data_IF_007246760590
#
_entry.id   IF_007246760590
#
_cell.length_a   1.000
_cell.length_b   1.000
_cell.length_c   1.000
_cell.angle_alpha   90.00
_cell.angle_beta   90.00
_cell.angle_gamma   90.00
#
_symmetry.space_group_name_H-M   'P 1'
#
loop_
_entity.id
_entity.type
_entity.pdbx_description
1 polymer ?
#
# COMPACT_ATOMS: atom_id res chain seq x y z
N UNK A 1 31.38 35.70 -50.78
CA UNK A 1 31.24 34.47 -49.13
C UNK A 1 31.51 35.23 -48.50
N UNK A 2 30.55 35.45 -47.21
CA UNK A 2 30.42 36.17 -46.12
C UNK A 2 31.07 35.93 -45.18
N UNK A 3 32.40 36.90 -44.56
CA UNK A 3 33.07 36.43 -43.42
C UNK A 3 32.89 36.83 -42.42
N UNK A 4 33.28 35.47 -41.62
CA UNK A 4 33.07 35.45 -40.50
C UNK A 4 33.61 35.98 -39.08
N UNK A 5 32.83 36.88 -38.50
CA UNK A 5 33.72 37.67 -37.32
C UNK A 5 33.93 37.21 -36.59
N UNK A 6 34.64 37.46 -35.57
CA UNK A 6 35.06 37.06 -33.79
C UNK A 6 33.97 36.82 -32.89
N UNK A 7 32.91 38.00 -33.65
CA UNK A 7 31.28 37.86 -32.63
C UNK A 7 30.75 37.15 -33.08
N UNK A 8 30.36 36.95 -34.48
CA UNK A 8 29.85 35.86 -34.44
C UNK A 8 29.83 34.19 -34.10
N UNK A 9 31.10 34.10 -33.84
CA UNK A 9 31.75 32.80 -33.63
C UNK A 9 31.47 32.63 -31.84
N UNK A 10 31.67 33.65 -31.26
CA UNK A 10 31.17 33.65 -29.50
C UNK A 10 30.24 33.43 -29.42
N UNK A 11 29.30 34.00 -30.33
CA UNK A 11 27.42 33.90 -30.20
C UNK A 11 27.33 32.90 -30.38
N UNK A 12 27.91 31.62 -31.56
CA UNK A 12 27.57 30.47 -32.31
C UNK A 12 28.35 29.30 -30.72
N UNK A 13 29.56 29.62 -30.44
CA UNK A 13 29.86 28.70 -29.13
C UNK A 13 28.86 28.38 -28.01
N UNK A 14 28.10 29.59 -27.44
CA UNK A 14 27.20 29.44 -26.51
C UNK A 14 25.90 28.97 -26.39
N UNK A 15 25.90 28.86 -27.56
CA UNK A 15 24.50 27.52 -28.10
C UNK A 15 24.74 26.16 -28.08
N UNK A 16 26.18 25.91 -28.25
CA UNK A 16 26.54 24.33 -28.34
C UNK A 16 27.43 23.74 -26.98
N UNK A 17 27.52 24.94 -26.21
CA UNK A 17 28.13 24.40 -24.31
C UNK A 17 27.09 24.03 -23.90
N UNK A 18 25.94 24.43 -23.91
CA UNK A 18 24.65 23.97 -23.14
C UNK A 18 24.10 22.30 -22.71
N UNK A 19 24.90 21.51 -23.93
CA UNK A 19 24.59 20.10 -24.22
C UNK A 19 25.14 19.44 -23.70
N UNK A 20 26.75 19.50 -23.43
CA UNK A 20 27.74 18.50 -22.81
C UNK A 20 28.15 18.47 -21.64
N UNK A 21 27.32 18.43 -20.87
CA UNK A 21 27.59 18.25 -19.53
C UNK A 21 26.07 17.31 -18.55
N UNK A 22 25.34 16.82 -19.25
CA UNK A 22 24.99 15.50 -18.41
C UNK A 22 25.34 14.12 -18.67
N UNK A 23 26.80 13.66 -18.31
CA UNK A 23 27.48 12.78 -17.86
C UNK A 23 26.16 12.47 -16.37
N UNK A 24 25.77 10.95 -16.32
CA UNK A 24 25.56 10.66 -15.17
C UNK A 24 26.40 10.43 -14.62
N UNK A 25 27.40 11.47 -13.93
CA UNK A 25 28.34 10.92 -12.92
C UNK A 25 27.30 10.92 -11.96
N UNK A 26 27.46 9.23 -11.28
CA UNK A 26 26.66 8.31 -10.71
C UNK A 26 27.25 9.04 -9.32
N UNK A 27 27.02 9.96 -8.92
CA UNK A 27 27.10 10.46 -7.44
C UNK A 27 26.98 9.11 -6.81
N UNK A 28 28.68 8.75 -6.47
CA UNK A 28 28.80 7.89 -5.18
C UNK A 28 28.15 8.24 -4.04
N UNK A 29 26.64 8.14 -3.86
CA UNK A 29 25.86 8.37 -2.60
C UNK A 29 26.68 8.17 -1.25
N UNK A 30 26.86 9.29 -0.86
CA UNK A 30 28.03 9.23 0.42
C UNK A 30 27.03 8.56 1.44
N UNK A 31 27.38 8.00 2.29
CA UNK A 31 26.74 7.38 3.76
C UNK A 31 25.62 8.55 4.17
N UNK A 32 25.62 9.58 3.78
CA UNK A 32 24.48 10.60 3.95
C UNK A 32 23.12 11.10 2.91
N UNK A 33 23.86 10.42 1.90
CA UNK A 33 22.42 10.69 1.03
C UNK A 33 21.64 9.42 0.69
N UNK A 34 21.78 8.27 1.38
CA UNK A 34 20.60 7.28 1.18
C UNK A 34 19.46 7.75 1.96
N UNK A 35 18.46 7.61 1.34
CA UNK A 35 16.88 7.34 2.20
C UNK A 35 17.18 6.24 3.24
N UNK A 36 16.87 6.71 4.53
CA UNK A 36 16.34 5.72 5.50
C UNK A 36 14.64 5.47 6.09
N UNK A 37 14.72 4.45 5.60
CA UNK A 37 13.38 3.81 5.73
C UNK A 37 13.10 3.04 7.01
N UNK A 38 12.02 2.42 7.11
CA UNK A 38 11.77 2.17 8.35
C UNK A 38 9.93 1.10 7.82
N UNK A 39 10.30 0.08 8.09
CA UNK A 39 9.01 -1.06 8.06
C UNK A 39 8.00 -1.59 8.68
N UNK A 40 6.69 -1.20 9.09
CA UNK A 40 5.74 -1.62 10.17
C UNK A 40 4.99 -2.68 9.22
N UNK A 41 4.73 -3.69 10.00
CA UNK A 41 4.54 -4.74 9.61
C UNK A 41 4.72 -5.67 8.60
N UNK A 42 5.77 -6.44 8.92
CA UNK A 42 7.00 -7.21 8.45
C UNK A 42 6.85 -8.77 8.12
N UNK A 43 5.46 -9.51 8.45
CA UNK A 43 5.68 -11.07 7.68
C UNK A 43 4.89 -10.61 6.44
N UNK A 44 4.01 -11.08 5.87
CA UNK A 44 3.95 -11.37 4.27
C UNK A 44 4.23 -10.39 3.56
N UNK A 45 3.67 -8.93 2.96
CA UNK A 45 4.17 -8.48 2.21
C UNK A 45 5.00 -7.29 2.59
N UNK A 46 4.94 -6.96 4.24
CA UNK A 46 6.49 -5.98 4.54
C UNK A 46 8.08 -6.64 4.34
N UNK A 47 7.59 -7.80 4.34
CA UNK A 47 8.63 -8.76 3.99
C UNK A 47 9.07 -8.39 2.46
N UNK A 48 7.95 -8.58 1.57
CA UNK A 48 8.33 -7.90 0.08
C UNK A 48 8.67 -6.59 0.06
N UNK A 49 8.57 -5.09 0.59
CA UNK A 49 9.34 -4.26 1.24
C UNK A 49 10.88 -4.41 1.21
N UNK A 50 10.81 -5.43 2.46
CA UNK A 50 12.09 -5.31 3.22
C UNK A 50 13.06 -5.87 1.77
N UNK A 51 12.62 -6.63 1.06
CA UNK A 51 13.78 -7.43 0.05
C UNK A 51 13.83 -6.17 -1.15
N UNK A 52 12.89 -5.80 -1.03
CA UNK A 52 12.54 -4.46 -2.27
C UNK A 52 13.73 -3.28 -2.35
N UNK A 53 14.10 -2.83 -0.87
CA UNK A 53 14.04 -1.84 -0.33
C UNK A 53 16.02 -2.11 -0.43
N UNK A 54 16.27 -3.36 -0.03
CA UNK A 54 17.94 -4.27 -0.07
C UNK A 54 18.34 -3.91 -1.20
N UNK A 55 17.34 -3.85 -2.35
CA UNK A 55 17.82 -4.27 -3.69
C UNK A 55 17.87 -2.50 -4.05
N UNK A 56 17.69 -1.63 -3.66
CA UNK A 56 17.16 -0.30 -4.31
C UNK A 56 18.52 0.43 -3.91
N UNK A 57 19.23 1.29 -4.59
CA UNK A 57 20.06 2.00 -4.83
C UNK A 57 19.90 3.59 -4.02
N UNK A 58 20.82 3.97 -3.00
CA UNK A 58 20.19 5.38 -2.40
C UNK A 58 19.08 5.18 -0.86
N UNK A 59 18.85 3.76 -1.02
CA UNK A 59 18.01 3.31 -0.01
C UNK A 59 18.37 1.89 0.95
N UNK A 60 18.25 2.63 2.47
CA UNK A 60 18.57 1.95 3.36
C UNK A 60 17.23 1.58 4.20
N UNK A 61 17.61 0.02 4.85
CA UNK A 61 16.66 -0.36 5.96
C UNK A 61 16.91 -0.10 7.07
N UNK A 62 16.72 1.10 7.83
CA UNK A 62 17.32 1.39 8.93
C UNK A 62 16.15 1.06 10.65
N UNK A 63 14.78 0.75 10.28
CA UNK A 63 13.98 -0.22 11.38
C UNK A 63 13.30 -0.97 10.75
N UNK A 64 12.85 -1.73 11.72
CA UNK A 64 11.82 -2.78 11.59
C UNK A 64 10.66 -2.50 13.05
N UNK A 65 9.46 -2.63 12.49
CA UNK A 65 8.30 -2.62 13.16
C UNK A 65 7.40 -3.67 13.03
N UNK A 66 7.19 -4.81 14.10
CA UNK A 66 5.87 -5.88 14.40
C UNK A 66 5.69 -5.81 16.02
N UNK A 67 4.35 -6.19 16.10
CA UNK A 67 4.11 -6.37 17.48
C UNK A 67 4.21 -7.74 17.70
N UNK A 68 4.33 -8.43 17.01
CA UNK A 68 5.16 -10.12 16.68
C UNK A 68 6.79 -9.86 17.03
N UNK A 69 7.40 -10.37 18.55
CA UNK A 69 8.87 -10.40 18.60
C UNK A 69 9.13 -11.53 17.54
N UNK A 70 8.42 -12.72 17.47
CA UNK A 70 9.12 -13.61 16.76
C UNK A 70 9.16 -13.40 15.17
N UNK A 71 8.43 -12.46 14.79
CA UNK A 71 8.36 -12.02 13.39
C UNK A 71 9.99 -11.52 13.20
N UNK A 72 9.68 -9.95 14.36
CA UNK A 72 10.83 -9.18 14.09
C UNK A 72 12.40 -9.75 14.77
N UNK A 73 12.32 -10.81 15.30
CA UNK A 73 13.71 -11.51 15.28
C UNK A 73 14.15 -12.97 13.99
N UNK A 74 13.31 -12.84 13.56
CA UNK A 74 13.40 -13.82 12.13
C UNK A 74 13.21 -12.92 10.99
N UNK A 75 12.92 -11.40 10.97
CA UNK A 75 13.29 -10.65 9.86
C UNK A 75 14.28 -9.52 10.21
N UNK A 76 15.14 -9.77 10.82
CA UNK A 76 15.95 -8.84 11.83
C UNK A 76 17.56 -9.77 11.48
N UNK A 77 16.97 -11.68 11.17
CA UNK A 77 18.73 -12.36 11.10
C UNK A 77 19.44 -11.82 10.08
N UNK A 78 18.60 -11.42 8.99
CA UNK A 78 19.42 -11.57 7.93
C UNK A 78 20.54 -9.99 8.09
N UNK A 79 20.24 -9.01 8.87
CA UNK A 79 20.55 -7.92 8.80
C UNK A 79 21.99 -8.35 10.05
N UNK A 80 21.65 -8.58 10.84
CA UNK A 80 22.71 -9.60 12.33
C UNK A 80 24.00 -10.05 11.12
N UNK A 81 23.15 -11.01 9.81
CA UNK A 81 24.25 -12.48 9.49
C UNK A 81 25.10 -11.02 8.97
N UNK A 82 24.56 -9.52 7.99
CA UNK A 82 25.21 -9.29 7.40
C UNK A 82 26.03 -8.16 7.69
N UNK A 83 26.30 -8.00 9.00
CA UNK A 83 26.80 -7.22 10.20
C UNK A 83 26.21 -5.48 9.89
N UNK A 84 25.00 -5.71 9.89
CA UNK A 84 24.40 -4.76 9.52
C UNK A 84 23.24 -4.34 10.50
N UNK A 85 23.58 -4.47 11.50
CA UNK A 85 22.25 -4.44 12.46
C UNK A 85 21.37 -3.24 12.27
N UNK A 86 20.05 -3.25 12.65
CA UNK A 86 18.62 -2.45 12.73
C UNK A 86 18.10 -2.13 13.65
N UNK A 87 17.69 -1.21 14.03
CA UNK A 87 16.44 -1.27 15.35
C UNK A 87 15.35 -1.69 15.22
N UNK A 88 15.03 -2.41 16.32
CA UNK A 88 13.27 -3.49 15.89
C UNK A 88 12.76 -2.40 17.30
N UNK A 89 11.54 -2.45 16.75
CA UNK A 89 10.37 -1.70 17.37
C UNK A 89 9.07 -2.91 17.52
N UNK A 90 8.11 -3.23 18.81
CA UNK A 90 7.28 -3.70 18.89
C UNK A 90 6.04 -2.60 18.96
N UNK A 91 6.12 -1.44 18.97
CA UNK A 91 5.16 -0.45 18.92
C UNK A 91 5.58 0.60 18.08
N UNK A 92 4.99 0.84 17.31
CA UNK A 92 5.08 2.34 15.81
C UNK A 92 5.56 2.95 16.73
N UNK A 93 4.98 3.80 17.87
CA UNK A 93 4.57 4.78 18.87
C UNK A 93 5.92 5.31 19.10
N UNK A 94 6.88 4.55 19.57
CA UNK A 94 8.49 4.66 19.71
C UNK A 94 9.16 4.23 18.14
N UNK A 95 9.17 3.84 17.20
CA UNK A 95 9.44 4.00 15.77
C UNK A 95 9.63 5.23 15.63
N UNK A 96 8.49 6.24 15.63
CA UNK A 96 8.35 7.22 14.96
C UNK A 96 8.95 8.15 15.95
N UNK A 97 9.10 8.13 16.86
CA UNK A 97 10.05 9.27 18.09
C UNK A 97 11.83 9.12 17.58
N UNK A 98 12.04 8.27 16.45
CA UNK A 98 13.36 7.76 16.05
C UNK A 98 13.97 8.80 14.79
N UNK A 99 14.63 10.08 14.68
CA UNK A 99 14.51 11.25 14.22
C UNK A 99 15.56 10.54 12.83
N UNK A 100 16.00 9.24 12.75
CA UNK A 100 16.82 9.16 11.70
C UNK A 100 15.98 8.28 10.65
N UNK A 101 15.08 8.15 10.78
CA UNK A 101 13.71 7.44 9.93
C UNK A 101 13.21 8.75 9.12
N UNK A 102 13.70 8.43 7.51
CA UNK A 102 12.91 9.44 6.86
C UNK A 102 11.24 8.81 5.93
N UNK A 103 11.36 7.58 6.11
CA UNK A 103 10.34 6.87 5.38
C UNK A 103 10.04 6.12 6.25
N UNK A 104 8.32 6.19 6.03
CA UNK A 104 7.86 4.92 6.62
C UNK A 104 7.18 3.89 5.79
N UNK A 105 7.14 2.91 5.38
CA UNK A 105 6.45 1.81 4.84
C UNK A 105 5.00 1.22 5.66
N UNK A 106 4.33 0.97 5.39
CA UNK A 106 2.83 0.32 6.24
C UNK A 106 2.51 -0.97 5.20
N UNK A 107 2.50 -2.27 6.26
CA UNK A 107 1.90 -3.26 5.63
C UNK A 107 1.56 -3.97 6.61
N UNK A 108 0.74 -3.18 7.72
CA UNK A 108 0.09 -3.97 8.81
C UNK A 108 -1.30 -4.31 8.82
N UNK A 109 -2.41 -4.46 9.04
CA UNK A 109 -3.66 -5.23 9.01
C UNK A 109 -4.41 -3.54 8.56
N UNK A 110 -5.66 -3.82 8.44
CA UNK A 110 -6.21 -2.36 7.27
C UNK A 110 -6.32 -1.24 8.73
N UNK A 111 -6.96 -1.80 9.58
CA UNK A 111 -7.57 -0.72 10.94
C UNK A 111 -6.09 0.08 11.26
N UNK A 112 -4.95 -0.18 11.22
CA UNK A 112 -4.02 0.75 11.17
C UNK A 112 -3.36 1.27 10.33
N UNK A 113 -3.69 1.29 8.97
CA UNK A 113 -2.98 1.96 8.34
C UNK A 113 -3.27 3.23 8.33
N UNK A 114 -4.49 4.22 8.35
CA UNK A 114 -4.81 5.76 8.43
C UNK A 114 -3.69 6.40 9.75
N UNK A 115 -4.11 5.60 10.75
CA UNK A 115 -3.45 5.77 11.74
C UNK A 115 -2.14 6.16 12.01
N UNK A 116 -1.59 4.96 11.74
CA UNK A 116 0.11 5.39 11.16
C UNK A 116 0.57 6.36 10.30
N UNK A 117 -0.46 5.95 9.41
CA UNK A 117 -0.38 7.72 8.13
C UNK A 117 0.21 8.62 8.71
N UNK A 118 -0.91 8.55 9.84
CA UNK A 118 -1.43 10.00 9.91
C UNK A 118 0.00 10.15 10.95
N UNK A 119 -0.10 9.36 11.91
CA UNK A 119 1.22 9.90 13.21
C UNK A 119 2.73 9.87 12.45
N UNK A 120 2.62 9.13 11.17
CA UNK A 120 4.19 9.13 10.43
C UNK A 120 4.21 10.67 9.98
N UNK A 121 3.27 10.91 9.76
CA UNK A 121 3.14 12.34 8.58
C UNK A 121 2.97 13.54 10.06
N UNK A 122 2.80 13.17 11.17
CA UNK A 122 2.82 14.21 12.65
C UNK A 122 4.87 14.58 13.03
N UNK A 123 4.88 13.17 12.80
CA UNK A 123 6.52 12.57 12.81
C UNK A 123 7.12 13.12 12.09
N UNK A 124 7.02 14.25 11.08
CA UNK A 124 7.73 14.56 9.83
C UNK A 124 8.27 13.36 8.77
N UNK A 125 7.54 12.45 8.94
CA UNK A 125 8.39 10.85 8.14
C UNK A 125 7.02 11.13 6.67
N UNK A 126 8.07 11.22 5.52
CA UNK A 126 7.55 10.34 4.49
C UNK A 126 6.36 9.14 4.62
N UNK A 127 5.58 8.57 3.77
CA UNK A 127 4.56 7.43 4.12
C UNK A 127 4.40 6.39 3.00
N UNK A 128 4.88 5.27 2.83
CA UNK A 128 4.20 4.17 1.96
C UNK A 128 3.51 3.53 3.01
N UNK A 129 1.61 3.78 2.20
CA UNK A 129 0.89 2.88 2.83
C UNK A 129 0.23 1.91 1.85
N UNK A 130 0.19 0.49 2.30
CA UNK A 130 -0.10 -0.58 1.73
C UNK A 130 -1.84 -0.40 1.22
N UNK A 131 -2.16 -1.10 -0.06
CA UNK A 131 -3.73 -1.21 0.15
C UNK A 131 -4.25 -2.33 0.74
N UNK A 132 -5.64 -1.86 1.07
CA UNK A 132 -6.07 -0.93 1.20
C UNK A 132 -5.82 0.73 1.63
N UNK A 133 -5.39 1.71 1.62
CA UNK A 133 -4.79 2.59 2.22
C UNK A 133 -5.55 3.30 3.73
N UNK A 134 -6.78 2.81 3.65
CA UNK A 134 -7.82 3.17 5.03
C UNK A 134 -8.59 1.93 5.14
N UNK A 135 -9.51 2.14 5.98
CA UNK A 135 -10.35 0.87 6.67
C UNK A 135 -11.42 1.36 6.52
N UNK A 136 -11.57 2.58 6.64
CA UNK A 136 -13.06 3.35 5.42
C UNK A 136 -12.89 4.89 4.67
N UNK A 137 -13.69 5.20 4.47
CA UNK A 137 -13.83 6.30 3.45
C UNK A 137 -13.78 7.68 4.58
N UNK A 138 -13.80 8.00 5.63
CA UNK A 138 -13.48 8.91 6.47
C UNK A 138 -12.03 9.08 6.84
N UNK A 139 -11.60 8.11 6.94
CA UNK A 139 -10.02 8.20 7.48
C UNK A 139 -8.95 8.19 6.35
N UNK A 140 -9.54 7.92 5.37
CA UNK A 140 -8.71 7.46 4.24
C UNK A 140 -8.70 9.48 3.61
N UNK A 141 -9.43 10.16 4.23
CA UNK A 141 -9.62 11.75 3.82
C UNK A 141 -8.88 12.33 5.03
N UNK A 142 -8.69 12.10 6.02
CA UNK A 142 -8.02 12.21 6.93
C UNK A 142 -6.57 12.00 6.68
N UNK A 143 -6.13 11.01 5.96
CA UNK A 143 -4.84 10.47 5.59
C UNK A 143 -4.33 12.10 4.76
N UNK A 144 -5.36 12.81 3.70
CA UNK A 144 -5.41 13.44 3.01
C UNK A 144 -5.21 14.84 3.40
N UNK A 145 -5.50 15.01 4.56
CA UNK A 145 -5.59 16.25 5.16
C UNK A 145 -4.20 16.37 5.93
N UNK A 146 -4.31 14.93 6.53
CA UNK A 146 -2.89 15.16 7.11
C UNK A 146 -1.38 15.47 6.24
N UNK A 147 -1.43 14.57 5.09
CA UNK A 147 -0.46 14.70 4.05
C UNK A 147 -0.13 16.58 3.71
N UNK A 148 -1.34 16.91 3.39
CA UNK A 148 -1.61 18.11 3.25
C UNK A 148 -1.13 19.41 4.68
N UNK A 149 -1.40 18.92 5.47
CA UNK A 149 -1.03 20.16 6.68
C UNK A 149 0.37 19.68 7.02
N UNK A 150 1.13 18.41 7.39
CA UNK A 150 2.66 18.73 7.44
C UNK A 150 3.89 18.44 6.53
N UNK A 151 3.25 18.57 5.50
CA UNK A 151 3.43 18.56 3.83
C UNK A 151 4.80 17.67 4.10
N UNK A 152 4.19 16.25 3.93
CA UNK A 152 4.39 15.19 3.39
C UNK A 152 4.15 14.65 2.56
N UNK A 153 5.05 13.55 1.63
CA UNK A 153 4.77 12.93 0.50
C UNK A 153 4.04 11.23 0.92
N UNK A 154 2.70 11.07 0.70
CA UNK A 154 2.15 9.83 1.05
C UNK A 154 1.67 9.60 -0.43
N UNK A 155 2.28 8.28 -0.35
CA UNK A 155 1.86 7.31 -1.72
C UNK A 155 1.35 6.11 -0.94
N UNK A 156 -0.25 5.97 -1.66
CA UNK A 156 -1.00 4.10 -1.64
C UNK A 156 -0.28 3.48 -2.73
N UNK A 157 -0.16 2.21 -2.01
CA UNK A 157 0.31 1.14 -2.66
C UNK A 157 -0.35 0.56 -3.38
N UNK A 158 -1.05 1.04 -4.64
CA UNK A 158 -1.56 0.63 -5.59
C UNK A 158 -0.87 0.07 -6.54
N UNK A 159 -0.07 -1.19 -6.84
CA UNK A 159 0.98 -1.20 -7.80
C UNK A 159 0.87 -1.09 -8.80
N UNK A 160 -0.43 -1.30 -9.70
CA UNK A 160 -0.66 -1.35 -10.92
C UNK A 160 -0.40 -0.17 -11.74
N UNK A 161 -0.40 0.70 -10.99
CA UNK A 161 -0.27 2.61 -11.30
C UNK A 161 0.59 2.83 -11.67
N UNK A 162 1.93 1.84 -11.31
CA UNK A 162 3.46 1.92 -11.61
C UNK A 162 3.65 1.32 -13.22
N UNK A 163 2.90 0.21 -13.05
CA UNK A 163 3.11 -0.46 -14.86
C UNK A 163 3.24 0.23 -15.64
N UNK A 164 3.78 0.00 -16.32
CA UNK A 164 4.14 0.94 -17.95
C UNK A 164 3.00 0.37 -19.21
N UNK A 165 2.74 -1.15 -18.71
CA UNK A 165 1.72 -1.93 -19.79
C UNK A 165 0.17 -1.48 -19.30
N UNK A 166 -0.27 -1.44 -17.89
CA UNK A 166 -1.05 -0.84 -17.76
C UNK A 166 -1.01 0.64 -18.11
N UNK A 167 -0.85 1.38 -17.90
CA UNK A 167 -0.71 3.02 -18.16
C UNK A 167 -0.72 3.14 -19.58
N UNK A 168 -0.56 1.99 -20.09
CA UNK A 168 -0.35 2.19 -22.12
C UNK A 168 -1.91 1.65 -22.41
N UNK A 169 -2.11 1.02 -21.86
CA UNK A 169 -3.60 0.28 -21.71
C UNK A 169 -4.72 1.13 -21.54
N UNK A 170 -4.62 2.25 -19.98
CA UNK A 170 -5.64 3.16 -19.85
C UNK A 170 -5.39 4.39 -20.98
N UNK A 171 -4.33 4.54 -21.32
CA UNK A 171 -4.05 5.84 -22.02
C UNK A 171 -4.82 5.12 -23.54
N UNK A 172 -5.19 3.90 -23.86
CA UNK A 172 -5.36 3.84 -25.10
C UNK A 172 -6.99 3.81 -25.20
N UNK A 173 -7.33 3.35 -23.92
CA UNK A 173 -9.23 3.51 -24.05
C UNK A 173 -9.65 4.72 -23.66
N UNK A 174 -9.09 6.00 -23.04
CA UNK A 174 -9.18 7.09 -22.82
C UNK A 174 -9.14 7.46 -23.99
N UNK A 175 -8.55 7.75 -25.08
CA UNK A 175 -8.04 7.92 -26.04
C UNK A 175 -9.26 7.57 -27.22
N UNK A 176 -10.16 7.20 -26.66
CA UNK A 176 -11.21 6.71 -27.66
C UNK A 176 -11.25 5.45 -28.78
N UNK A 177 -9.67 4.51 -28.87
CA UNK A 177 -9.14 3.87 -29.56
C UNK A 177 -10.22 2.93 -29.70
N UNK A 178 -11.13 2.47 -28.89
CA UNK A 178 -12.15 1.77 -28.46
C UNK A 178 -13.02 1.86 -28.61
N UNK A 179 -13.65 2.96 -28.87
CA UNK A 179 -15.06 3.58 -28.90
C UNK A 179 -15.25 4.53 -27.44
N UNK A 180 -16.30 4.69 -27.06
CA UNK A 180 -16.84 5.29 -25.71
C UNK A 180 -17.03 4.03 -24.93
N UNK A 181 -16.33 4.20 -23.96
CA UNK A 181 -16.49 3.29 -22.18
C UNK A 181 -17.84 3.44 -21.79
N UNK A 182 -18.38 1.93 -22.07
CA UNK A 182 -19.85 2.10 -21.26
C UNK A 182 -19.89 1.30 -19.75
N UNK A 183 -19.10 0.40 -20.15
CA UNK A 183 -18.70 -0.69 -18.85
C UNK A 183 -17.34 -1.43 -18.67
N UNK A 184 -17.27 -0.67 -17.25
CA UNK A 184 -15.78 -1.31 -16.80
C UNK A 184 -15.84 -2.75 -15.88
N UNK A 185 -16.05 -3.98 -16.42
CA UNK A 185 -15.45 -4.46 -15.48
C UNK A 185 -14.37 -4.98 -15.19
N UNK A 186 -14.49 -5.21 -13.74
CA UNK A 186 -13.18 -6.13 -12.69
C UNK A 186 -13.79 -7.52 -12.13
N UNK A 187 -13.07 -7.85 -11.47
CA UNK A 187 -13.69 -9.12 -10.66
C UNK A 187 -12.33 -9.66 -10.02
N UNK A 188 -12.56 -9.91 -8.53
CA UNK A 188 -11.50 -10.59 -8.01
C UNK A 188 -11.73 -12.42 -7.66
N UNK A 189 -11.23 -13.54 -8.30
CA UNK A 189 -11.57 -14.99 -8.19
C UNK A 189 -10.78 -15.66 -7.53
N UNK A 190 -11.35 -15.94 -6.25
CA UNK A 190 -9.75 -16.25 -5.46
C UNK A 190 -10.81 -17.00 -4.35
N UNK A 191 -10.79 -18.45 -4.22
CA UNK A 191 -10.82 -19.75 -3.31
C UNK A 191 -10.80 -18.96 -2.06
N UNK A 192 -12.02 -18.86 -1.18
CA UNK A 192 -11.87 -18.53 0.02
C UNK A 192 -12.82 -18.80 0.63
N UNK A 193 -11.99 -20.75 1.15
CA UNK A 193 -12.74 -21.49 2.13
C UNK A 193 -12.89 -21.32 3.63
N UNK A 194 -13.99 -22.23 4.33
CA UNK A 194 -13.91 -21.84 5.47
C UNK A 194 -12.53 -21.06 6.47
N UNK A 195 -12.66 -20.59 7.59
CA UNK A 195 -11.58 -20.29 8.15
C UNK A 195 -11.99 -20.95 9.79
N UNK A 196 -13.22 -22.28 9.38
CA UNK A 196 -13.44 -22.13 10.82
C UNK A 196 -13.83 -22.26 12.15
N UNK A 197 -13.92 -22.14 13.18
CA UNK A 197 -13.78 -21.63 14.28
C UNK A 197 -12.35 -22.35 15.11
N UNK A 198 -12.03 -21.20 15.54
CA UNK A 198 -10.66 -21.43 16.80
C UNK A 198 -11.98 -20.74 18.16
N UNK A 199 -10.91 -21.64 19.23
CA UNK A 199 -11.44 -21.26 20.30
C UNK A 199 -11.01 -19.68 20.75
N UNK A 200 -11.21 -19.27 22.02
CA UNK A 200 -11.09 -18.05 22.96
C UNK A 200 -9.45 -18.97 23.54
N UNK A 201 -8.33 -18.03 23.40
CA UNK A 201 -7.43 -18.35 24.14
C UNK A 201 -6.61 -17.03 24.68
N UNK A 202 -5.51 -17.48 25.18
CA UNK A 202 -4.51 -16.33 25.46
C UNK A 202 -3.45 -15.84 23.68
N UNK A 203 -3.22 -15.12 23.73
CA UNK A 203 -2.54 -14.71 22.82
C UNK A 203 -1.25 -14.96 23.16
N UNK A 204 0.19 -15.61 22.05
CA UNK A 204 0.80 -15.78 22.24
C UNK A 204 2.02 -15.01 22.86
N UNK A 205 2.98 -15.35 23.43
CA UNK A 205 3.99 -14.00 24.48
C UNK A 205 4.73 -13.31 23.83
N UNK A 206 4.72 -13.78 22.57
CA UNK A 206 5.48 -13.11 21.58
C UNK A 206 4.67 -12.24 21.11
N UNK A 207 3.04 -12.28 20.93
CA UNK A 207 2.25 -11.31 20.02
C UNK A 207 2.18 -9.90 21.40
N UNK A 208 2.15 -8.94 21.06
CA UNK A 208 1.79 -7.67 21.60
C UNK A 208 0.44 -7.52 21.86
N UNK A 209 -0.92 -8.35 21.96
CA UNK A 209 -2.01 -8.11 20.98
C UNK A 209 -2.91 -7.13 21.61
N UNK A 210 -2.55 -5.61 22.60
CA UNK A 210 -3.09 -4.67 22.57
C UNK A 210 -2.65 -3.75 21.52
N UNK A 211 -1.36 -3.72 21.52
CA UNK A 211 -1.16 -3.00 20.27
C UNK A 211 -1.40 -3.71 18.74
N UNK A 212 -1.88 -4.97 18.68
CA UNK A 212 -2.26 -5.50 17.20
C UNK A 212 -3.64 -5.19 17.31
N UNK A 213 -4.01 -5.31 18.37
CA UNK A 213 -5.66 -4.76 18.50
C UNK A 213 -5.95 -3.21 18.12
N UNK A 214 -5.02 -2.10 18.57
CA UNK A 214 -4.60 -0.99 18.24
C UNK A 214 -6.42 -0.02 18.31
N UNK A 215 -6.94 0.78 17.44
CA UNK A 215 -7.70 1.22 17.56
C UNK A 215 -8.95 0.99 17.57
N UNK A 216 -8.88 -0.76 17.22
CA UNK A 216 -10.24 -1.66 17.04
C UNK A 216 -11.17 -1.70 18.69
N UNK A 217 -11.74 -2.04 18.70
CA UNK A 217 -12.87 -2.60 19.57
C UNK A 217 -11.99 -3.55 20.30
N UNK A 218 -12.08 -3.59 21.95
CA UNK A 218 -11.17 -4.87 22.83
C UNK A 218 -12.22 -6.15 22.15
N UNK A 219 -11.24 -7.20 22.10
CA UNK A 219 -12.02 -8.44 22.35
C UNK A 219 -11.47 -9.96 22.34
N UNK A 220 -11.48 -10.43 23.13
CA UNK A 220 -11.15 -11.81 23.38
C UNK A 220 -10.37 -12.27 22.25
N UNK A 221 -8.95 -12.57 22.18
CA UNK A 221 -7.90 -13.29 21.10
C UNK A 221 -8.46 -14.70 21.32
N UNK A 222 -8.56 -15.25 19.36
CA UNK A 222 -8.61 -16.21 18.92
C UNK A 222 -7.58 -16.39 17.91
N UNK A 223 -7.42 -17.73 17.12
CA UNK A 223 -6.27 -17.99 16.33
C UNK A 223 -6.55 -17.58 14.84
N UNK A 224 -7.92 -17.46 14.70
CA UNK A 224 -8.33 -16.79 13.25
C UNK A 224 -8.23 -15.49 13.17
N UNK A 225 -7.60 -14.91 14.10
CA UNK A 225 -7.16 -13.46 13.74
C UNK A 225 -5.81 -12.64 13.45
N UNK A 226 -5.04 -13.86 14.04
CA UNK A 226 -3.41 -13.54 13.06
C UNK A 226 -3.04 -15.11 11.91
N UNK A 227 -2.17 -14.50 11.21
CA UNK A 227 -1.59 -13.45 10.92
C UNK A 227 -2.42 -12.74 9.88
N UNK A 228 -3.17 -14.08 8.77
CA UNK A 228 -4.16 -13.23 7.78
C UNK A 228 -5.27 -13.32 7.58
N UNK A 229 -6.47 -14.28 8.46
CA UNK A 229 -7.54 -14.21 8.94
C UNK A 229 -8.39 -12.43 8.98
N UNK A 230 -7.56 -11.75 9.69
CA UNK A 230 -7.93 -10.62 9.84
C UNK A 230 -8.89 -9.91 8.64
N UNK A 231 -8.26 -10.25 7.75
CA UNK A 231 -9.25 -9.95 6.52
C UNK A 231 -10.59 -10.01 6.27
N UNK A 232 -11.21 -11.04 6.80
CA UNK A 232 -12.54 -11.43 6.77
C UNK A 232 -13.33 -11.15 8.39
N UNK A 233 -13.24 -9.98 9.26
CA UNK A 233 -13.35 -9.37 10.07
C UNK A 233 -13.55 -7.74 9.96
N UNK A 234 -14.70 -7.54 10.38
CA UNK A 234 -14.79 -6.36 9.69
C UNK A 234 -14.22 -5.30 10.70
N UNK A 235 -13.64 -5.90 12.28
CA UNK A 235 -13.08 -4.74 13.04
C UNK A 235 -11.41 -4.71 12.32
N UNK A 236 -11.16 -5.21 11.36
CA UNK A 236 -9.69 -5.35 11.10
C UNK A 236 -9.27 -5.56 9.85
N UNK A 237 -10.52 -5.80 9.07
CA UNK A 237 -10.32 -6.05 7.76
C UNK A 237 -11.53 -5.86 6.41
N UNK A 238 -11.76 -5.62 5.26
CA UNK A 238 -12.89 -5.14 4.56
C UNK A 238 -13.11 -6.58 3.41
N UNK A 239 -12.95 -7.80 3.67
CA UNK A 239 -12.84 -8.86 3.00
C UNK A 239 -11.79 -8.83 1.97
N UNK A 240 -12.54 -9.62 0.92
CA UNK A 240 -11.57 -9.84 -0.50
C UNK A 240 -12.07 -8.68 -1.13
N UNK A 241 -12.72 -8.02 -1.13
CA UNK A 241 -12.52 -6.69 -1.98
C UNK A 241 -11.66 -5.69 -1.68
N UNK A 242 -11.41 -5.53 -0.39
CA UNK A 242 -9.97 -4.70 0.27
C UNK A 242 -8.76 -5.69 0.17
N UNK A 243 -9.07 -7.11 0.06
CA UNK A 243 -7.42 -7.49 0.04
C UNK A 243 -6.97 -7.67 -1.05
N UNK A 244 -7.60 -8.42 -2.24
CA UNK A 244 -7.10 -8.60 -3.88
C UNK A 244 -7.97 -7.65 -4.74
N UNK A 245 -9.66 -7.55 -4.32
CA UNK A 245 -10.05 -7.04 -5.36
C UNK A 245 -9.57 -5.45 -5.55
N UNK A 246 -9.61 -4.68 -4.78
CA UNK A 246 -8.64 -3.14 -4.76
C UNK A 246 -7.34 -3.16 -6.27
N UNK A 247 -6.80 -4.05 -5.95
CA UNK A 247 -5.88 -4.28 -7.55
C UNK A 247 -6.78 -4.19 -8.73
N UNK A 248 -7.95 -4.97 -9.03
CA UNK A 248 -8.52 -5.25 -10.34
C UNK A 248 -9.89 -3.93 -10.25
N UNK A 249 -10.26 -3.70 -9.01
CA UNK A 249 -10.85 -2.47 -8.90
C UNK A 249 -10.51 -1.40 -9.50
N UNK A 250 -9.15 -0.97 -8.76
CA UNK A 250 -8.40 0.35 -8.94
C UNK A 250 -8.16 0.19 -10.61
N UNK A 251 -7.66 -0.31 -11.49
CA UNK A 251 -7.63 -0.69 -12.93
C UNK A 251 -8.88 -0.52 -13.39
N UNK A 252 -10.11 -1.20 -13.31
CA UNK A 252 -11.31 -1.18 -13.81
C UNK A 252 -11.73 0.14 -13.54
N UNK A 253 -11.54 1.01 -12.76
CA UNK A 253 -11.49 2.27 -12.06
C UNK A 253 -11.27 3.09 -13.18
N UNK A 254 -9.64 3.41 -13.02
CA UNK A 254 -8.85 3.89 -14.06
C UNK A 254 -8.82 3.89 -14.82
N UNK A 255 -9.45 2.93 -15.82
CA UNK A 255 -10.36 3.73 -17.92
C UNK A 255 -11.03 4.13 -17.62
N UNK A 256 -11.69 4.35 -16.64
CA UNK A 256 -12.99 5.61 -16.61
C UNK A 256 -12.77 7.19 -16.69
N UNK A 257 -12.91 7.83 -17.63
CA UNK A 257 -12.62 9.22 -17.70
C UNK A 257 -13.57 10.05 -16.87
N UNK A 258 -14.69 9.86 -16.45
CA UNK A 258 -15.69 10.46 -15.60
C UNK A 258 -15.23 10.78 -13.99
N UNK A 259 -15.66 11.71 -13.73
CA UNK A 259 -15.46 12.35 -12.48
C UNK A 259 -14.79 11.47 -10.94
N UNK A 260 -14.36 11.72 -10.33
CA UNK A 260 -13.41 10.84 -9.27
C UNK A 260 -14.27 9.79 -8.44
N UNK A 261 -15.54 10.03 -8.03
CA UNK A 261 -16.38 9.50 -7.62
C UNK A 261 -17.66 8.96 -8.30
N UNK A 262 -18.33 7.68 -7.34
CA UNK A 262 -19.70 7.33 -8.43
C UNK A 262 -20.93 8.12 -8.16
N UNK A 263 -21.66 8.54 -8.46
CA UNK A 263 -22.86 8.91 -8.48
C UNK A 263 -23.87 8.87 -7.31
N UNK A 264 -23.67 6.99 -7.16
CA UNK A 264 -24.39 6.00 -7.00
C UNK A 264 -24.25 4.30 -6.89
N UNK A 265 -24.00 3.83 -5.94
CA UNK A 265 -23.50 2.13 -5.73
C UNK A 265 -24.48 1.39 -5.06
N UNK A 266 -24.74 0.49 -5.57
CA UNK A 266 -25.41 -0.82 -5.31
C UNK A 266 -24.73 -1.94 -5.26
N UNK A 267 -24.64 -2.61 -3.73
CA UNK A 267 -23.80 -3.65 -3.34
C UNK A 267 -24.93 -4.74 -3.10
N UNK A 268 -24.61 -6.31 -3.59
CA UNK A 268 -25.10 -7.78 -3.01
C UNK A 268 -24.26 -8.27 -2.66
N UNK A 269 -24.23 -9.39 -1.53
CA UNK A 269 -23.38 -10.30 -1.91
C UNK A 269 -23.65 -10.77 -0.17
N UNK A 270 -22.80 -11.63 0.15
CA UNK A 270 -23.21 -12.65 1.75
C UNK A 270 -21.25 -13.25 1.81
N UNK A 271 -21.86 -14.00 2.79
CA UNK A 271 -20.76 -14.85 3.08
C UNK A 271 -21.15 -16.52 2.74
N UNK A 272 -20.62 -17.22 2.21
CA UNK A 272 -21.36 -18.92 1.58
C UNK A 272 -19.74 -19.77 2.03
N UNK A 273 -20.40 -20.47 2.96
CA UNK A 273 -19.37 -21.46 3.35
C UNK A 273 -19.70 -22.84 3.01
N UNK A 274 -19.29 -23.55 2.52
CA UNK A 274 -19.24 -25.25 2.40
C UNK A 274 -18.33 -25.71 3.72
N UNK A 275 -19.55 -26.07 4.37
CA UNK A 275 -19.40 -26.84 6.07
C UNK A 275 -20.28 -27.48 6.27
N UNK A 276 -20.10 -28.28 7.62
CA UNK A 276 -21.22 -29.01 8.32
C UNK A 276 -22.48 -28.01 8.88
N UNK A 277 -22.33 -26.72 9.08
CA UNK A 277 -23.27 -26.34 9.33
C UNK A 277 -23.74 -24.94 8.36
N UNK A 278 -22.61 -24.79 7.37
CA UNK A 278 -22.75 -23.83 6.38
C UNK A 278 -22.28 -22.20 7.53
N UNK A 279 -21.25 -22.44 8.46
CA UNK A 279 -20.99 -21.40 9.21
C UNK A 279 -19.50 -21.20 9.04
N UNK A 280 -19.18 -20.19 9.56
CA UNK A 280 -17.35 -19.84 10.04
C UNK A 280 -17.42 -18.06 10.88
N UNK A 281 -16.00 -18.51 11.80
CA UNK A 281 -16.07 -17.17 12.09
C UNK A 281 -15.82 -15.81 11.25
N UNK A 282 -15.50 -16.39 9.81
CA UNK A 282 -15.44 -14.66 9.19
C UNK A 282 -16.76 -14.00 9.07
N UNK A 283 -16.99 -12.84 8.71
CA UNK A 283 -18.01 -11.96 8.67
C UNK A 283 -18.07 -11.27 7.53
N UNK A 284 -17.23 -10.74 6.73
CA UNK A 284 -17.20 -10.58 5.29
C UNK A 284 -17.29 -11.01 4.16
N UNK A 285 -18.07 -10.91 3.55
CA UNK A 285 -18.99 -11.56 2.19
C UNK A 285 -17.49 -11.80 1.33
N UNK A 286 -17.50 -13.60 0.69
CA UNK A 286 -17.33 -13.95 -0.17
C UNK A 286 -17.39 -14.13 -1.42
N UNK A 287 -18.41 -13.97 -1.31
CA UNK A 287 -19.40 -13.55 -3.11
C UNK A 287 -19.94 -12.57 -3.25
N UNK A 288 -19.62 -11.25 -3.68
CA UNK A 288 -20.36 -9.59 -3.91
C UNK A 288 -20.28 -9.31 -5.69
N UNK A 289 -21.27 -8.47 -5.37
CA UNK A 289 -21.49 -8.21 -6.78
C UNK A 289 -22.02 -6.55 -6.66
N UNK A 290 -20.87 -5.27 -6.81
CA UNK A 290 -21.00 -3.99 -6.81
C UNK A 290 -21.36 -3.47 -8.20
N UNK A 291 -22.15 -2.66 -8.43
CA UNK A 291 -22.41 -1.81 -9.22
C UNK A 291 -22.46 -0.45 -8.70
N UNK A 292 -21.55 0.30 -9.65
CA UNK A 292 -20.85 1.89 -8.94
C UNK A 292 -21.23 2.70 -10.76
N UNK A 293 -21.64 4.04 -10.52
CA UNK A 293 -22.62 4.55 -11.29
C UNK A 293 -21.75 5.70 -11.62
N UNK A 294 -21.23 6.17 -12.79
CA UNK A 294 -20.57 7.28 -12.80
C UNK A 294 -21.62 7.88 -14.03
N UNK A 295 -22.50 7.65 -14.36
CA UNK A 295 -23.70 8.59 -15.30
C UNK A 295 -23.66 7.54 -16.36
N UNK A 296 -21.87 8.28 -17.33
CA UNK A 296 -21.96 7.59 -18.55
C UNK A 296 -21.62 6.40 -18.86
N UNK A 297 -21.06 5.75 -17.63
CA UNK A 297 -20.57 4.87 -17.87
C UNK A 297 -20.41 3.72 -15.75
N UNK A 298 -20.94 2.51 -16.65
CA UNK A 298 -20.54 1.90 -15.34
C UNK A 298 -19.35 1.13 -14.75
N UNK A 299 -19.52 1.10 -13.66
CA UNK A 299 -18.33 -0.34 -12.50
C UNK A 299 -18.96 -0.88 -12.22
N UNK A 300 -18.92 -2.39 -12.95
CA UNK A 300 -19.07 -3.56 -12.40
C UNK A 300 -18.06 -4.56 -11.90
N UNK A 301 -17.99 -4.48 -10.53
CA UNK A 301 -17.23 -5.70 -9.69
C UNK A 301 -17.86 -6.54 -8.99
N UNK A 302 -17.34 -7.88 -8.80
CA UNK A 302 -17.48 -9.09 -8.44
C UNK A 302 -16.29 -9.59 -7.58
N UNK A 303 -16.51 -10.20 -6.27
CA UNK A 303 -16.03 -11.07 -5.34
C UNK A 303 -16.24 -12.18 -5.47
N UNK A 304 -15.39 -13.07 -6.02
CA UNK A 304 -15.49 -14.50 -6.43
C UNK A 304 -14.91 -15.83 -5.40
N UNK A 305 -15.32 -15.98 -4.42
CA UNK A 305 -14.61 -16.91 -3.43
C UNK A 305 -14.85 -18.03 -3.41
N UNK A 306 -16.40 -18.40 -3.75
CA UNK A 306 -16.47 -19.76 -4.05
C UNK A 306 -16.13 -20.56 -5.53
#
# INVERSE_FOLDING_TARGET
MAQITRRTFVKGTLAAGAFATLSPTARVLGANDDIRVAVVGINGRGGSHISAFKDMPGVRVVALCDVDREVLDKRAKPFKDANRPIELYQDVRKLLENKDIDVVTIATTNHWHSLITIWSCQAGKDVYVEKPCSHNVFEGRKCVEAAEKYKRIVQHGTQSRASGSWAKMIAAVKSGKYGKLKVSKGYCCKSRWSIGYKPVEEPPATLDFDIWLGPAPKQPFHRNLVHYNWHWFWDFGNGDIGNQGVHEMDKARWAISSGVLPKSVIAMGGRFVDGPDFKDQGQTPNMELSVFDYGDCLLVFETRGL
#
